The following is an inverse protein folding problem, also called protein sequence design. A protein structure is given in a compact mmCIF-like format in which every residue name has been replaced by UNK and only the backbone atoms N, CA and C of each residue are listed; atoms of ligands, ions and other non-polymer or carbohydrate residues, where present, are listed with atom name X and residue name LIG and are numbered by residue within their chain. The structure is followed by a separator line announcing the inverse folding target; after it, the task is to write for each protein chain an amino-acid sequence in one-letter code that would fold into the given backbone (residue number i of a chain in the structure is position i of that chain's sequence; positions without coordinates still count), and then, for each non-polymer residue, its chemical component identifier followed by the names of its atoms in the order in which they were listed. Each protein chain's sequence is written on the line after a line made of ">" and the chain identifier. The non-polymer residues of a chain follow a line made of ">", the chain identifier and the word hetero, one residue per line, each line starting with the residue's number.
data_IF_491075876352
#
_entry.id   IF_491075876352
#
_cell.length_a   1.000
_cell.length_b   1.000
_cell.length_c   1.000
_cell.angle_alpha   90.00
_cell.angle_beta   90.00
_cell.angle_gamma   90.00
#
_symmetry.space_group_name_H-M   'P 1'
#
loop_
_entity.id
_entity.type
_entity.pdbx_description
1 polymer ?
#
# COMPACT_ATOMS: atom_id res chain seq x y z
N UNK A 1 -55.30 20.65 20.54
CA UNK A 1 -54.85 20.99 19.60
C UNK A 1 -54.00 20.38 18.61
N UNK A 2 -54.26 19.93 17.38
CA UNK A 2 -54.00 18.64 16.57
C UNK A 2 -52.43 18.94 16.76
N UNK A 3 -51.64 17.95 16.63
CA UNK A 3 -50.52 16.83 16.28
C UNK A 3 -50.28 17.06 14.96
N UNK A 4 -51.36 16.49 14.34
CA UNK A 4 -51.55 16.55 12.72
C UNK A 4 -50.73 17.73 11.93
N UNK A 5 -51.70 18.57 11.90
CA UNK A 5 -51.38 20.18 11.86
C UNK A 5 -49.86 20.63 11.27
N UNK A 6 -48.80 20.40 12.33
CA UNK A 6 -47.66 20.31 12.26
C UNK A 6 -46.34 19.83 11.87
N UNK A 7 -46.61 18.68 11.54
CA UNK A 7 -46.03 17.86 10.93
C UNK A 7 -46.15 18.37 9.16
N UNK A 8 -47.36 18.39 8.51
CA UNK A 8 -47.59 18.85 7.44
C UNK A 8 -47.45 19.84 6.72
N UNK A 9 -46.97 21.10 7.78
CA UNK A 9 -46.05 21.74 7.13
C UNK A 9 -44.96 21.75 6.83
N UNK A 10 -44.09 21.08 7.98
CA UNK A 10 -42.48 20.86 8.00
C UNK A 10 -42.39 19.65 6.68
N UNK A 11 -43.16 18.91 5.72
CA UNK A 11 -43.13 17.97 4.98
C UNK A 11 -43.31 19.26 3.44
N UNK A 12 -43.88 19.94 3.90
CA UNK A 12 -44.31 21.12 2.52
C UNK A 12 -42.99 21.81 2.39
N UNK A 13 -42.01 22.11 3.90
CA UNK A 13 -40.62 23.32 3.81
C UNK A 13 -39.80 21.94 3.54
N UNK A 14 -39.80 20.97 3.20
CA UNK A 14 -38.83 19.86 2.91
C UNK A 14 -38.89 19.43 1.05
N UNK A 15 -40.22 19.90 0.70
CA UNK A 15 -40.23 19.09 -0.33
C UNK A 15 -39.98 20.35 -1.71
N UNK A 16 -40.20 21.82 -1.23
CA UNK A 16 -40.19 23.03 -1.79
C UNK A 16 -38.68 23.34 -2.05
N UNK A 17 -37.36 22.73 -1.36
CA UNK A 17 -36.12 22.92 -1.40
C UNK A 17 -35.35 21.93 -2.37
N UNK A 18 -36.38 21.04 -2.80
CA UNK A 18 -36.19 19.72 -4.17
C UNK A 18 -35.98 20.31 -4.96
N UNK A 19 -36.52 21.60 -5.75
CA UNK A 19 -36.35 22.50 -7.13
C UNK A 19 -35.96 23.53 -7.33
N UNK A 20 -34.55 23.52 -7.07
CA UNK A 20 -33.58 24.81 -7.54
C UNK A 20 -32.29 24.02 -7.98
N UNK A 21 -31.90 24.05 -9.35
CA UNK A 21 -31.75 25.24 -10.22
C UNK A 21 -30.60 25.06 -10.71
N UNK A 22 -30.62 24.05 -12.02
CA UNK A 22 -29.02 24.32 -12.54
C UNK A 22 -27.95 25.21 -12.05
N UNK A 23 -26.64 24.49 -12.04
CA UNK A 23 -25.34 26.13 -12.13
C UNK A 23 -24.28 24.62 -12.77
N UNK A 24 -24.45 25.00 -14.01
CA UNK A 24 -23.11 24.61 -14.87
C UNK A 24 -21.45 24.90 -14.38
N UNK A 25 -21.17 24.53 -13.29
CA UNK A 25 -19.96 24.34 -13.21
C UNK A 25 -19.44 22.98 -13.64
N UNK A 26 -18.57 22.85 -14.58
CA UNK A 26 -18.03 21.59 -15.35
C UNK A 26 -16.82 21.61 -14.15
N UNK A 27 -17.31 21.21 -12.92
CA UNK A 27 -16.10 19.54 -12.50
C UNK A 27 -15.93 18.66 -13.29
N UNK A 28 -14.93 18.72 -13.46
CA UNK A 28 -14.35 17.35 -13.90
C UNK A 28 -13.85 16.44 -12.76
N UNK A 29 -15.22 15.71 -12.73
CA UNK A 29 -15.43 14.73 -11.45
C UNK A 29 -14.56 13.60 -12.50
N UNK A 30 -13.44 13.60 -11.33
CA UNK A 30 -12.70 11.94 -11.60
C UNK A 30 -13.46 11.56 -10.69
N UNK A 31 -14.40 10.85 -10.99
CA UNK A 31 -14.46 9.77 -10.42
C UNK A 31 -13.50 8.98 -10.11
N UNK A 32 -13.44 8.34 -9.06
CA UNK A 32 -12.70 7.95 -8.28
C UNK A 32 -12.87 6.03 -8.65
N UNK A 33 -11.81 5.54 -9.88
CA UNK A 33 -11.90 4.16 -10.65
C UNK A 33 -11.02 3.53 -9.57
N UNK A 34 -11.90 3.41 -8.24
CA UNK A 34 -12.14 1.98 -7.46
C UNK A 34 -11.86 1.00 -8.53
N UNK A 35 -10.54 0.56 -8.98
CA UNK A 35 -10.22 -0.38 -9.50
C UNK A 35 -10.26 -1.85 -8.04
N UNK A 36 -11.30 -1.93 -8.31
CA UNK A 36 -11.26 -3.33 -7.35
C UNK A 36 -10.27 -4.41 -7.47
N UNK A 37 -8.65 -4.07 -6.78
CA UNK A 37 -7.70 -5.32 -7.26
C UNK A 37 -8.40 -6.52 -6.23
N UNK A 38 -9.03 -7.17 -6.80
CA UNK A 38 -9.15 -8.45 -6.45
C UNK A 38 -8.03 -9.57 -6.30
N UNK A 39 -7.73 -9.70 -5.45
CA UNK A 39 -6.15 -10.62 -4.92
C UNK A 39 -7.25 -11.69 -4.74
N UNK A 40 -6.86 -12.44 -5.57
CA UNK A 40 -7.43 -14.28 -5.41
C UNK A 40 -6.25 -14.56 -4.89
N UNK A 41 -6.07 -14.34 -3.20
CA UNK A 41 -5.02 -14.94 -2.88
C UNK A 41 -4.73 -15.95 -2.01
N UNK A 42 -4.41 -16.95 -2.65
CA UNK A 42 -4.48 -18.58 -2.27
C UNK A 42 -3.24 -18.60 -1.31
N UNK A 43 -2.77 -17.77 -0.91
CA UNK A 43 -1.41 -17.83 1.02
C UNK A 43 -0.98 -16.29 0.83
N UNK A 44 0.18 -16.03 2.07
CA UNK A 44 0.65 -15.22 2.33
C UNK A 44 1.31 -14.12 0.58
N UNK A 45 1.12 -12.61 1.01
CA UNK A 45 2.15 -11.60 0.05
C UNK A 45 2.97 -12.33 0.14
N UNK A 46 3.79 -12.30 -0.77
CA UNK A 46 5.61 -12.67 -0.92
C UNK A 46 6.09 -10.96 -0.47
N UNK A 47 7.32 -11.34 -0.14
CA UNK A 47 8.43 -9.96 0.55
C UNK A 47 9.57 -9.94 0.39
N UNK A 48 10.00 -8.70 -0.24
CA UNK A 48 11.12 -8.75 -0.55
C UNK A 48 11.89 -7.75 0.39
N UNK A 49 12.70 -8.48 0.55
CA UNK A 49 14.13 -7.09 1.79
C UNK A 49 14.52 -6.44 0.91
N UNK A 50 15.31 -5.22 1.05
CA UNK A 50 16.46 -4.73 0.59
C UNK A 50 17.42 -4.39 1.90
N UNK A 51 18.25 -4.47 2.14
CA UNK A 51 19.34 -4.22 3.39
C UNK A 51 19.50 -2.82 3.41
N UNK A 52 20.23 -1.86 4.23
CA UNK A 52 20.64 -0.81 4.60
C UNK A 52 22.02 -0.74 4.41
N UNK A 53 22.29 0.15 4.13
CA UNK A 53 24.28 0.74 4.46
C UNK A 53 24.79 0.15 5.49
N UNK A 54 25.75 -0.97 5.35
CA UNK A 54 27.01 -1.21 6.19
C UNK A 54 26.06 -2.52 6.61
N UNK A 55 25.43 -3.37 5.32
CA UNK A 55 24.69 -4.54 5.97
C UNK A 55 24.66 -5.59 4.59
N UNK A 56 24.09 -6.75 4.95
CA UNK A 56 23.99 -7.46 4.01
C UNK A 56 22.52 -8.49 3.72
N UNK A 57 22.13 -9.08 2.57
CA UNK A 57 20.86 -9.73 2.25
C UNK A 57 20.69 -10.83 3.45
N UNK A 58 22.05 -11.19 4.46
CA UNK A 58 21.83 -12.60 4.78
C UNK A 58 22.64 -12.73 6.08
N UNK A 59 22.80 -11.27 6.57
CA UNK A 59 23.48 -11.18 8.00
C UNK A 59 22.21 -11.84 9.59
N UNK A 60 22.92 -13.25 9.88
CA UNK A 60 22.03 -13.73 10.71
C UNK A 60 22.14 -12.54 11.82
N UNK A 61 23.11 -11.85 12.72
CA UNK A 61 22.78 -10.72 13.48
C UNK A 61 21.65 -9.56 12.64
N UNK A 62 21.12 -9.46 11.76
CA UNK A 62 20.62 -8.16 11.21
C UNK A 62 18.72 -8.96 10.21
N UNK A 63 18.92 -8.75 8.95
CA UNK A 63 18.19 -9.24 7.97
C UNK A 63 18.09 -10.54 7.87
N UNK A 64 18.75 -11.22 8.31
CA UNK A 64 18.92 -12.91 7.56
C UNK A 64 17.97 -13.38 9.18
N UNK A 65 18.47 -12.83 10.58
CA UNK A 65 17.53 -13.03 11.41
C UNK A 65 16.48 -12.98 11.51
N UNK A 66 15.81 -11.77 11.14
CA UNK A 66 14.58 -11.02 10.62
C UNK A 66 13.96 -11.43 9.51
N UNK A 67 14.35 -12.05 8.84
CA UNK A 67 13.77 -13.27 7.51
C UNK A 67 13.25 -14.59 8.46
N UNK A 68 14.20 -14.60 9.58
CA UNK A 68 13.55 -16.22 9.95
C UNK A 68 12.16 -15.81 11.14
N UNK A 69 12.61 -15.03 11.78
CA UNK A 69 11.61 -14.40 12.27
C UNK A 69 10.03 -14.24 11.64
N UNK A 70 10.12 -13.74 10.46
CA UNK A 70 9.08 -13.27 9.48
C UNK A 70 8.66 -14.47 8.76
N UNK A 71 9.85 -15.73 8.83
CA UNK A 71 9.16 -17.19 8.50
C UNK A 71 8.31 -17.90 9.53
N UNK A 72 8.95 -17.53 10.59
CA UNK A 72 7.82 -18.19 11.83
C UNK A 72 7.03 -17.71 12.09
N UNK A 73 6.71 -16.23 12.17
CA UNK A 73 5.34 -15.37 12.10
C UNK A 73 4.36 -15.78 11.19
N UNK A 74 4.65 -15.98 9.94
CA UNK A 74 4.00 -15.91 8.80
C UNK A 74 4.49 -17.56 7.87
N UNK A 75 3.50 -18.34 8.51
CA UNK A 75 3.82 -19.74 7.82
C UNK A 75 3.89 -19.92 6.00
N UNK A 76 4.60 -20.41 5.57
CA UNK A 76 5.05 -20.24 3.71
C UNK A 76 4.58 -18.76 3.24
N UNK A 77 5.50 -18.34 3.79
CA UNK A 77 5.72 -17.17 3.07
C UNK A 77 6.33 -17.03 2.21
N UNK A 78 7.02 -16.74 1.22
CA UNK A 78 7.99 -16.16 0.45
C UNK A 78 8.86 -14.92 0.52
N UNK A 79 10.19 -15.09 0.68
CA UNK A 79 10.96 -13.70 1.03
C UNK A 79 12.12 -14.19 0.13
N UNK A 80 11.94 -13.18 -0.27
CA UNK A 80 13.09 -12.44 -1.43
C UNK A 80 14.14 -11.67 -0.49
N UNK A 81 15.24 -12.03 -0.61
CA UNK A 81 16.05 -10.94 0.14
C UNK A 81 17.40 -10.69 -0.63
N UNK A 82 17.36 -9.44 -1.60
CA UNK A 82 17.86 -9.02 -2.13
C UNK A 82 19.79 -8.97 -2.05
N UNK A 83 20.34 -9.88 -2.83
CA UNK A 83 21.94 -9.89 -3.06
C UNK A 83 22.53 -9.38 -3.84
N UNK A 84 22.82 -8.43 -3.60
CA UNK A 84 23.76 -7.57 -4.49
C UNK A 84 25.28 -7.48 -3.79
N UNK A 85 25.80 -8.50 -4.76
CA UNK A 85 27.13 -8.99 -4.63
C UNK A 85 27.18 -10.72 -4.77
N UNK A 86 28.70 -10.84 -4.70
CA UNK A 86 28.86 -12.71 -4.91
C UNK A 86 29.01 -12.58 -3.35
N UNK A 87 29.30 -12.08 -2.35
CA UNK A 87 29.60 -12.27 -0.94
C UNK A 87 29.57 -10.96 0.05
N UNK A 88 29.10 -11.38 1.37
CA UNK A 88 29.33 -10.34 2.32
C UNK A 88 29.85 -8.73 2.68
N UNK A 89 30.80 -8.83 2.09
CA UNK A 89 31.90 -7.75 2.29
C UNK A 89 31.64 -7.17 1.35
N UNK A 90 31.17 -7.95 0.04
CA UNK A 90 30.81 -7.11 -0.94
C UNK A 90 29.77 -6.64 -1.08
N UNK A 91 28.27 -7.04 -0.51
CA UNK A 91 27.44 -5.97 0.09
C UNK A 91 27.39 -5.45 0.76
N UNK A 92 28.14 -5.39 1.72
CA UNK A 92 28.47 -4.06 2.37
C UNK A 92 29.33 -2.76 1.64
N UNK A 93 30.28 -3.38 0.99
CA UNK A 93 31.06 -2.29 0.28
C UNK A 93 30.23 -1.56 -0.86
N UNK A 94 28.81 -2.28 -1.37
CA UNK A 94 28.25 -2.16 -2.56
C UNK A 94 27.05 -1.17 -1.86
N UNK A 95 27.20 -1.21 -0.62
CA UNK A 95 25.89 -0.70 0.14
C UNK A 95 26.25 0.95 0.24
N UNK A 96 27.67 1.04 0.40
CA UNK A 96 28.20 2.21 0.27
C UNK A 96 28.53 2.97 -0.85
N UNK A 97 28.90 2.30 -1.72
CA UNK A 97 29.62 2.76 -3.11
C UNK A 97 29.21 2.41 -4.89
N UNK A 98 28.28 1.27 -4.82
CA UNK A 98 28.22 0.77 -5.78
C UNK A 98 26.47 1.97 -6.49
N UNK A 99 26.80 1.65 -7.82
CA UNK A 99 25.62 2.32 -8.63
C UNK A 99 23.98 2.22 -8.10
N UNK A 100 23.27 3.20 -7.48
CA UNK A 100 21.61 2.49 -7.36
C UNK A 100 21.29 2.15 -8.57
N UNK A 101 21.50 2.77 -9.94
CA UNK A 101 20.71 2.30 -10.86
C UNK A 101 20.91 0.40 -11.19
N UNK A 102 22.35 0.06 -11.19
CA UNK A 102 22.47 -0.99 -11.19
C UNK A 102 22.10 -1.95 -9.91
N UNK A 103 22.12 -1.38 -8.85
CA UNK A 103 21.07 -1.84 -7.42
C UNK A 103 19.65 -2.33 -7.86
N UNK A 104 19.14 -1.42 -8.36
CA UNK A 104 17.65 -1.11 -9.07
C UNK A 104 17.77 -2.41 -10.21
N UNK A 105 18.74 -2.46 -11.21
CA UNK A 105 18.57 -3.87 -11.74
C UNK A 105 18.51 -4.80 -11.64
N UNK A 106 19.82 -5.17 -10.63
CA UNK A 106 19.93 -6.57 -10.02
C UNK A 106 18.54 -6.78 -9.06
N UNK A 107 17.28 -6.23 -8.70
CA UNK A 107 16.58 -6.02 -8.05
C UNK A 107 15.07 -6.88 -8.68
N UNK A 108 15.30 -6.45 -10.32
CA UNK A 108 14.06 -6.58 -10.88
C UNK A 108 14.47 -7.45 -12.45
#
# INVERSE_FOLDING_TARGET
>A
MKLSSFIRELLSFLYLCRFGGASTASEHAVEPEQRSFQVRKSGPTPIVFYHGLGDSCCNPLSLGGFANFVREQIPGVHINSLKIGDYMLQEIEYSYFENSNIQVATAC
#
